data_IF_795802322350
#
_entry.id   IF_795802322350
#
_cell.length_a   1.000
_cell.length_b   1.000
_cell.length_c   1.000
_cell.angle_alpha   90.00
_cell.angle_beta   90.00
_cell.angle_gamma   90.00
#
_symmetry.space_group_name_H-M   'P 1'
#
loop_
_entity.id
_entity.type
_entity.pdbx_description
1 polymer ?
#
# COMPACT_ATOMS: atom_id res chain seq x y z
N UNK A 1 11.15 -3.08 -8.92
CA UNK A 1 9.93 -1.99 -8.87
C UNK A 1 8.74 -2.29 -8.78
N UNK A 2 8.43 -1.46 -8.35
CA UNK A 2 7.07 -1.73 -7.32
C UNK A 2 6.11 -2.61 -7.91
N UNK A 3 6.18 -3.25 -9.66
CA UNK A 3 5.63 -4.24 -10.24
C UNK A 3 5.71 -5.33 -9.72
N UNK A 4 6.94 -5.52 -9.65
CA UNK A 4 7.91 -6.66 -9.57
C UNK A 4 7.67 -7.10 -7.78
N UNK A 5 7.89 -5.91 -6.85
CA UNK A 5 7.97 -6.24 -5.77
C UNK A 5 6.33 -6.52 -5.62
N UNK A 6 5.39 -6.34 -5.80
CA UNK A 6 3.54 -6.58 -5.46
C UNK A 6 3.92 -8.24 -6.17
N UNK A 7 4.99 -9.02 -6.79
CA UNK A 7 4.34 -10.60 -7.13
C UNK A 7 5.40 -11.22 -6.07
N UNK A 8 6.20 -10.38 -5.35
CA UNK A 8 6.99 -11.60 -4.33
C UNK A 8 6.50 -11.20 -3.39
N UNK A 9 6.60 -12.78 -2.09
CA UNK A 9 5.93 -13.09 -1.01
C UNK A 9 4.96 -12.75 -0.52
N UNK A 10 4.04 -13.24 0.76
CA UNK A 10 2.76 -13.39 0.89
C UNK A 10 2.17 -11.83 0.53
N UNK A 11 0.87 -12.27 -0.19
CA UNK A 11 -0.43 -10.79 -0.71
C UNK A 11 -0.92 -11.03 0.44
N UNK A 12 -1.34 -10.15 1.15
CA UNK A 12 -2.25 -9.34 2.06
C UNK A 12 -3.29 -8.98 1.68
N UNK A 13 -4.59 -9.60 1.89
CA UNK A 13 -5.66 -8.79 1.17
C UNK A 13 -6.80 -7.52 1.85
N UNK A 14 -6.27 -7.99 2.93
CA UNK A 14 -7.32 -6.85 4.36
C UNK A 14 -6.68 -6.59 4.70
N UNK A 15 -6.65 -4.72 5.21
CA UNK A 15 -5.81 -3.96 5.96
C UNK A 15 -5.58 -4.26 7.23
N UNK A 16 -6.73 -4.97 7.66
CA UNK A 16 -6.40 -5.74 9.52
C UNK A 16 -5.37 -7.05 9.41
N UNK A 17 -4.73 -7.52 8.31
CA UNK A 17 -3.79 -8.41 8.70
C UNK A 17 -2.48 -7.70 8.13
N UNK A 18 -2.76 -6.29 7.73
CA UNK A 18 -1.00 -5.58 7.39
C UNK A 18 -0.08 -5.61 8.69
N UNK A 19 0.99 -5.72 8.78
CA UNK A 19 2.17 -5.89 9.47
C UNK A 19 3.60 -4.92 9.42
N UNK A 20 3.78 -4.39 10.12
CA UNK A 20 5.31 -3.38 9.62
C UNK A 20 6.28 -3.82 9.04
N UNK A 21 6.12 -3.43 7.99
CA UNK A 21 7.35 -3.95 6.83
C UNK A 21 6.62 -3.89 5.84
N UNK A 22 5.01 -4.22 5.60
CA UNK A 22 4.76 -4.96 4.38
C UNK A 22 4.70 -3.37 3.73
N UNK A 23 4.48 -3.85 2.33
CA UNK A 23 4.68 -2.93 1.20
C UNK A 23 2.81 -2.87 1.40
N UNK A 24 2.19 -1.47 0.59
CA UNK A 24 1.53 -1.51 0.71
C UNK A 24 0.32 -0.48 -1.09
N UNK A 25 -0.28 -1.05 -2.00
CA UNK A 25 -0.34 -0.85 -2.69
C UNK A 25 -1.98 -0.11 -3.01
N UNK A 26 -1.80 0.96 -3.82
CA UNK A 26 -2.95 1.82 -4.40
C UNK A 26 -3.51 2.02 -5.34
N UNK A 27 -5.08 1.95 -5.53
CA UNK A 27 -5.46 2.71 -6.93
C UNK A 27 -5.57 4.20 -6.86
N UNK A 28 -4.99 5.11 -6.63
CA UNK A 28 -5.54 6.57 -6.29
C UNK A 28 -6.55 7.10 -7.33
N UNK A 29 -7.36 6.39 -8.12
CA UNK A 29 -8.31 6.92 -8.78
C UNK A 29 -9.50 5.75 -8.57
N UNK A 30 -9.26 4.90 -8.03
CA UNK A 30 -10.46 4.12 -7.26
C UNK A 30 -11.56 3.36 -8.36
N UNK A 31 -10.20 3.04 -9.15
CA UNK A 31 -11.13 2.35 -10.19
C UNK A 31 -11.62 0.62 -9.85
N UNK A 32 -12.36 0.25 -10.36
CA UNK A 32 -13.24 -0.92 -9.84
C UNK A 32 -12.97 -2.17 -10.98
N UNK A 33 -12.55 -4.00 -10.28
CA UNK A 33 -12.45 -4.79 -11.27
C UNK A 33 -11.11 -4.70 -12.24
N UNK A 34 -11.64 -5.27 -13.13
CA UNK A 34 -10.32 -5.34 -14.14
C UNK A 34 -9.56 -3.87 -14.75
N UNK A 35 -10.21 -2.90 -14.49
CA UNK A 35 -9.98 -1.27 -14.77
C UNK A 35 -9.17 -0.86 -13.92
N UNK A 36 -8.73 -1.41 -12.60
CA UNK A 36 -8.32 -1.47 -11.32
C UNK A 36 -6.06 -1.48 -11.43
N UNK A 37 -5.91 -0.25 -11.80
CA UNK A 37 -3.88 -0.77 -11.49
C UNK A 37 -3.84 -0.10 -10.45
N UNK A 38 -2.43 -0.29 -10.01
CA UNK A 38 -1.22 -0.16 -9.26
C UNK A 38 -1.02 1.23 -9.08
N UNK A 39 -1.12 2.65 -8.97
CA UNK A 39 -0.79 3.69 -9.35
C UNK A 39 -0.06 4.45 -7.93
N UNK A 40 0.29 3.66 -6.79
CA UNK A 40 1.01 3.84 -5.57
C UNK A 40 1.11 3.06 -4.76
N UNK A 41 2.12 3.26 -3.87
CA UNK A 41 3.26 2.30 -3.39
C UNK A 41 3.67 3.14 -2.04
N UNK A 42 3.05 2.37 -0.53
CA UNK A 42 3.62 2.96 0.82
C UNK A 42 4.24 1.45 1.12
N UNK A 43 4.67 2.23 2.46
CA UNK A 43 4.92 1.17 3.38
C UNK A 43 4.66 1.21 4.71
N UNK A 44 4.13 0.01 5.15
CA UNK A 44 3.10 -0.16 6.22
C UNK A 44 3.96 -0.16 7.89
N UNK A 45 3.69 0.77 8.75
CA UNK A 45 4.94 0.88 9.67
C UNK A 45 3.76 0.51 11.19
N UNK A 46 2.59 0.20 10.74
CA UNK A 46 2.22 0.14 12.22
C UNK A 46 1.36 0.96 12.44
N UNK A 47 0.31 0.27 12.93
CA UNK A 47 -0.88 1.34 13.96
C UNK A 47 -1.85 2.20 13.05
N UNK A 48 -1.73 1.53 12.06
CA UNK A 48 -2.68 1.84 11.02
C UNK A 48 -2.15 2.96 10.10
N UNK A 49 -0.92 3.10 10.11
CA UNK A 49 0.13 4.17 9.28
C UNK A 49 0.93 3.76 8.70
N UNK A 50 0.87 4.16 7.06
CA UNK A 50 2.04 4.04 5.91
C UNK A 50 3.04 5.51 5.97
N UNK A 51 4.07 5.16 5.40
CA UNK A 51 5.21 6.27 4.70
C UNK A 51 5.33 6.19 3.68
N UNK A 52 5.14 7.06 3.00
CA UNK A 52 5.23 7.28 1.48
C UNK A 52 5.55 8.77 1.05
N UNK A 53 6.44 8.43 -0.39
CA UNK A 53 6.22 10.01 -0.67
C UNK A 53 5.14 10.31 -1.80
N UNK A 54 4.58 11.24 -1.26
CA UNK A 54 2.76 11.43 -2.38
C UNK A 54 3.17 11.92 -3.77
N UNK A 55 4.54 12.35 -3.56
CA UNK A 55 4.68 12.32 -4.97
C UNK A 55 6.17 12.50 -5.53
N UNK A 56 7.02 12.11 -7.03
CA UNK A 56 8.50 12.21 -6.99
C UNK A 56 9.05 13.39 -6.74
N UNK A 57 9.96 13.63 -6.16
CA UNK A 57 11.01 14.64 -5.28
C UNK A 57 9.86 15.22 -3.80
N UNK A 58 8.98 14.58 -3.86
CA UNK A 58 8.50 15.50 -2.06
C UNK A 58 9.23 14.19 -0.91
N UNK A 59 9.10 15.09 -0.08
CA UNK A 59 9.12 14.47 1.45
C UNK A 59 8.46 13.31 1.93
N UNK A 60 9.48 12.28 2.12
CA UNK A 60 8.85 11.29 2.63
C UNK A 60 7.41 11.37 3.96
N UNK A 61 6.42 11.18 4.36
CA UNK A 61 5.37 11.62 5.11
C UNK A 61 5.15 10.54 5.61
N UNK A 62 4.43 10.37 7.15
CA UNK A 62 3.41 9.37 7.32
C UNK A 62 2.01 9.56 7.66
N UNK A 63 1.01 8.92 7.08
CA UNK A 63 -0.41 8.56 6.85
C UNK A 63 -1.17 7.50 7.85
N UNK A 64 -2.26 7.75 8.02
CA UNK A 64 -2.77 7.26 8.88
C UNK A 64 -3.87 6.32 7.86
N UNK A 65 -4.04 5.51 7.37
CA UNK A 65 -4.49 4.31 6.23
C UNK A 65 -5.90 3.92 6.41
N UNK A 66 -5.88 3.05 7.74
CA UNK A 66 -6.71 2.31 7.99
C UNK A 66 -7.90 3.50 8.68
N UNK A 67 -8.26 4.39 8.64
CA UNK A 67 -9.13 5.33 9.52
C UNK A 67 -9.68 6.47 7.90
N UNK A 68 -8.72 6.30 7.44
CA UNK A 68 -8.82 7.15 5.79
C UNK A 68 -10.29 6.97 4.78
N UNK A 69 -10.84 8.00 4.53
CA UNK A 69 -11.90 7.86 3.97
C UNK A 69 -11.46 7.77 2.29
N UNK A 70 -9.86 8.51 2.34
CA UNK A 70 -9.34 8.46 0.77
C UNK A 70 -8.58 7.57 0.97
N UNK A 71 -7.65 6.58 1.73
CA UNK A 71 -6.97 5.39 1.43
C UNK A 71 -7.72 4.41 1.41
N UNK A 72 -8.57 4.08 2.55
CA UNK A 72 -9.19 2.85 2.51
C UNK A 72 -10.06 2.31 1.81
N UNK A 73 -10.57 3.17 0.70
CA UNK A 73 -11.42 2.32 -0.46
C UNK A 73 -10.69 2.37 -1.53
N UNK A 74 -9.37 2.98 -1.86
CA UNK A 74 -8.33 2.82 -2.71
C UNK A 74 -7.24 1.78 -2.53
N UNK A 75 -7.32 0.85 -1.67
CA UNK A 75 -6.38 -0.08 -1.00
C UNK A 75 -6.54 -0.87 -1.81
N UNK A 76 -5.71 -1.86 -2.51
CA UNK A 76 -5.77 -3.22 -3.66
C UNK A 76 -5.48 -3.92 -2.65
N UNK A 77 -3.82 -4.12 -1.91
CA UNK A 77 -3.69 -5.13 -1.26
C UNK A 77 -2.20 -5.07 -0.97
N UNK A 78 -1.74 -5.93 -0.45
CA UNK A 78 0.10 -5.30 0.44
C UNK A 78 0.39 -6.67 0.37
N UNK A 79 1.87 -6.49 0.63
CA UNK A 79 2.62 -7.66 0.07
C UNK A 79 3.91 -7.08 1.38
N UNK A 80 4.15 -8.90 1.68
CA UNK A 80 5.07 -9.25 2.82
C UNK A 80 6.34 -10.27 2.44
N UNK A 81 7.39 -9.23 2.10
CA UNK A 81 8.47 -9.45 1.49
C UNK A 81 8.55 -10.62 2.83
N UNK A 82 9.15 -11.98 2.22
CA UNK A 82 10.29 -12.54 3.20
C UNK A 82 11.74 -12.55 2.62
N UNK A 83 12.22 -12.03 3.62
CA UNK A 83 13.68 -11.59 3.61
C UNK A 83 14.77 -12.66 4.65
N UNK A 84 15.12 -13.55 3.79
CA UNK A 84 15.83 -14.77 4.62
C UNK A 84 17.60 -14.77 4.71
#
# INVERSE_FOLDING_TARGET
>A
NSRAQAKVGKKITSMSDLKKGDLVFFDSKNRSGSASVITHVGLYVGNGDMIHAPKPGDKIKKVNITNSNWYKPRFRWGRRVIVE
#
